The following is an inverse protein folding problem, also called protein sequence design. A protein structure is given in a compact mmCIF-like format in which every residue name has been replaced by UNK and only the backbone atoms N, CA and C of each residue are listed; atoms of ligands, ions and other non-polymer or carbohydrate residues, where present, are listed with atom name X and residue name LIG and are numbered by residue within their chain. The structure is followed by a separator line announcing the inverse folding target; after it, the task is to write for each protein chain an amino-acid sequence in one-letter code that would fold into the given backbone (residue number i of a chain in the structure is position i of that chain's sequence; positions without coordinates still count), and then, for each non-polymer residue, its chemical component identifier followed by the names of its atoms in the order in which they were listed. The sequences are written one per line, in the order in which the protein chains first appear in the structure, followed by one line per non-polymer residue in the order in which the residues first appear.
data_IF_312493908579
#
_entry.id   IF_312493908579
#
_cell.length_a   1.000
_cell.length_b   1.000
_cell.length_c   1.000
_cell.angle_alpha   90.00
_cell.angle_beta   90.00
_cell.angle_gamma   90.00
#
_symmetry.space_group_name_H-M   'P 1'
#
loop_
_entity.id
_entity.type
_entity.pdbx_description
1 polymer ?
#
# COMPACT_ATOMS: atom_id res chain seq x y z
N UNK A 1 10.89 -9.24 -16.19
CA UNK A 1 9.42 -9.52 -14.86
C UNK A 1 8.06 -9.67 -16.11
N UNK A 2 7.36 -10.70 -15.23
CA UNK A 2 5.96 -11.05 -15.76
C UNK A 2 5.37 -9.57 -15.83
N UNK A 3 5.04 -8.42 -15.04
CA UNK A 3 4.63 -7.60 -15.17
C UNK A 3 4.78 -6.43 -16.32
N UNK A 4 6.16 -5.78 -16.55
CA UNK A 4 6.50 -5.54 -17.79
C UNK A 4 5.88 -5.83 -19.07
N UNK A 5 5.03 -7.19 -19.51
CA UNK A 5 4.74 -7.51 -20.36
C UNK A 5 3.47 -7.25 -20.15
N UNK A 6 2.78 -7.29 -19.07
CA UNK A 6 1.31 -6.91 -19.13
C UNK A 6 0.77 -5.64 -18.76
N UNK A 7 1.84 -4.30 -18.90
CA UNK A 7 1.92 -2.81 -18.68
C UNK A 7 1.30 -2.57 -17.08
N UNK A 8 1.51 -3.80 -16.22
CA UNK A 8 1.08 -3.92 -14.91
C UNK A 8 1.87 -3.22 -14.18
N UNK A 9 3.21 -2.40 -14.34
CA UNK A 9 4.30 -1.95 -13.65
C UNK A 9 3.92 -1.00 -13.00
N UNK A 10 2.46 0.03 -13.42
CA UNK A 10 2.24 0.81 -12.41
C UNK A 10 1.26 0.03 -11.21
N UNK A 11 1.09 -0.74 -11.08
CA UNK A 11 0.01 -1.52 -10.60
C UNK A 11 1.08 -1.96 -8.98
N UNK A 12 2.15 -2.40 -9.81
CA UNK A 12 3.39 -2.95 -8.32
C UNK A 12 4.10 -2.32 -7.89
N UNK A 13 4.08 -0.85 -8.69
CA UNK A 13 4.54 0.57 -8.09
C UNK A 13 4.03 0.94 -6.92
N UNK A 14 2.36 1.41 -7.17
CA UNK A 14 1.38 1.17 -6.04
C UNK A 14 1.46 0.62 -4.95
N UNK A 15 1.48 -1.28 -4.98
CA UNK A 15 1.77 -2.04 -4.28
C UNK A 15 2.99 -1.83 -3.26
N UNK A 16 4.37 -1.49 -4.03
CA UNK A 16 5.24 -1.11 -3.65
C UNK A 16 5.52 0.18 -2.54
N UNK A 17 4.60 0.89 -2.98
CA UNK A 17 4.51 2.41 -2.18
C UNK A 17 3.82 2.10 -0.95
N UNK A 18 2.52 1.65 -1.05
CA UNK A 18 1.78 1.56 0.01
C UNK A 18 1.73 0.43 1.27
N UNK A 19 3.20 -0.34 1.13
CA UNK A 19 3.69 -1.32 1.68
C UNK A 19 5.06 -1.33 2.28
N UNK A 20 6.37 -1.28 1.30
CA UNK A 20 7.46 -1.20 1.35
C UNK A 20 7.87 0.39 1.65
N UNK A 21 7.66 1.48 1.24
CA UNK A 21 7.78 2.81 1.69
C UNK A 21 6.51 3.75 2.49
N UNK A 22 5.67 3.45 2.64
CA UNK A 22 4.31 4.21 3.13
C UNK A 22 3.56 3.24 4.15
N UNK A 23 3.94 1.94 4.31
CA UNK A 23 3.08 0.95 5.07
C UNK A 23 2.89 1.31 6.55
N UNK A 24 1.58 0.74 7.00
CA UNK A 24 1.63 0.71 8.76
C UNK A 24 0.78 -0.87 9.06
N UNK A 25 1.05 -0.88 10.21
CA UNK A 25 0.77 -2.18 11.09
C UNK A 25 0.03 -1.75 11.97
N UNK A 26 -1.27 -2.72 11.61
CA UNK A 26 -2.41 -2.45 12.95
C UNK A 26 -1.66 -3.26 14.20
N UNK A 27 -1.22 -2.80 15.13
CA UNK A 27 -0.90 -3.46 16.51
C UNK A 27 -2.38 -3.90 17.84
N UNK A 28 -2.29 -4.93 18.56
CA UNK A 28 -2.53 -4.38 19.66
C UNK A 28 -2.35 -3.42 20.30
N UNK A 29 -1.06 -2.48 20.04
CA UNK A 29 -1.22 -1.45 21.43
C UNK A 29 -1.26 -0.55 20.15
N UNK A 30 -2.02 0.11 19.02
CA UNK A 30 -2.54 0.84 17.83
C UNK A 30 -1.75 0.85 16.60
N UNK A 31 -1.89 1.89 15.80
CA UNK A 31 -1.14 1.75 14.35
C UNK A 31 0.08 2.19 14.55
N UNK A 32 1.19 1.35 13.92
CA UNK A 32 2.67 1.71 13.98
C UNK A 32 2.91 1.51 12.51
N UNK A 33 3.96 2.56 12.07
CA UNK A 33 4.69 2.42 10.69
C UNK A 33 5.85 1.73 10.47
N UNK A 34 6.00 1.29 9.35
CA UNK A 34 7.25 0.08 8.95
C UNK A 34 7.33 0.53 7.62
N UNK A 35 6.45 1.74 6.89
CA UNK A 35 7.70 1.56 5.49
C UNK A 35 8.53 2.98 5.78
N UNK A 36 9.42 2.04 4.85
CA UNK A 36 11.07 3.18 5.25
C UNK A 36 11.00 4.45 4.66
N UNK A 37 10.15 5.21 3.68
CA UNK A 37 10.00 6.68 3.86
C UNK A 37 9.13 7.22 5.05
N UNK A 38 8.74 6.43 5.41
CA UNK A 38 7.85 6.94 6.80
C UNK A 38 8.81 6.92 8.16
N UNK A 39 9.94 5.94 8.09
CA UNK A 39 10.49 5.78 9.23
C UNK A 39 11.82 6.81 8.66
N UNK A 40 12.33 7.09 7.59
CA UNK A 40 13.29 8.18 7.00
C UNK A 40 12.99 10.03 7.43
N UNK A 41 11.47 9.77 7.51
CA UNK A 41 11.27 11.26 7.43
C UNK A 41 10.33 11.21 8.93
N UNK A 42 10.86 12.20 9.45
CA UNK A 42 9.79 11.85 11.05
C UNK A 42 8.80 13.19 11.02
N UNK A 43 8.46 13.65 10.23
CA UNK A 43 7.53 14.98 9.96
C UNK A 43 6.13 14.57 9.56
N UNK A 44 6.07 13.02 8.92
CA UNK A 44 4.94 12.30 8.41
C UNK A 44 4.56 11.31 9.71
N UNK A 45 4.95 11.12 10.57
CA UNK A 45 4.84 9.71 11.34
C UNK A 45 3.46 10.32 12.08
N UNK A 46 3.62 11.34 12.99
CA UNK A 46 2.26 11.74 14.06
C UNK A 46 1.55 11.96 12.78
N UNK A 47 1.28 12.28 11.51
CA UNK A 47 0.46 12.69 10.81
C UNK A 47 -0.16 11.46 10.53
N UNK A 48 0.64 10.00 9.92
CA UNK A 48 0.29 9.13 9.54
C UNK A 48 -0.46 8.29 10.49
N UNK A 49 0.03 8.22 11.89
CA UNK A 49 -0.18 7.47 12.85
C UNK A 49 -1.50 7.92 13.75
N UNK A 50 -1.49 9.09 14.27
CA UNK A 50 -2.62 10.16 14.83
C UNK A 50 -3.38 10.96 14.07
N UNK A 51 -3.05 12.05 13.55
CA UNK A 51 -3.78 12.79 12.53
C UNK A 51 -5.31 12.25 12.15
N UNK A 52 -5.64 12.57 12.51
CA UNK A 52 -7.48 12.41 11.89
C UNK A 52 -7.88 12.35 10.26
N UNK A 53 -7.15 13.53 9.50
CA UNK A 53 -7.42 13.74 8.28
C UNK A 53 -7.19 12.45 7.73
N UNK A 54 -5.68 11.72 7.72
CA UNK A 54 -5.46 10.81 6.37
C UNK A 54 -6.29 9.63 6.81
N UNK A 55 -7.01 8.78 5.52
CA UNK A 55 -7.68 7.67 6.10
C UNK A 55 -6.49 6.47 6.12
N UNK A 56 -7.37 5.39 7.29
CA UNK A 56 -6.22 3.92 7.12
C UNK A 56 -7.19 2.93 7.04
N UNK A 57 -6.48 2.59 5.94
CA UNK A 57 -7.75 1.19 5.41
C UNK A 57 -6.54 0.15 5.66
N UNK A 58 -7.83 -1.22 5.74
CA UNK A 58 -6.95 -2.05 6.04
C UNK A 58 -6.18 -2.92 4.60
N UNK A 59 -5.54 -3.47 4.44
CA UNK A 59 -4.52 -3.83 3.26
C UNK A 59 -5.74 -4.67 2.63
N UNK A 60 -6.24 -4.25 0.75
CA UNK A 60 -6.60 -4.86 -0.21
C UNK A 60 -5.59 -4.73 -1.47
N UNK A 61 -5.08 -5.89 -1.68
CA UNK A 61 -4.43 -5.78 -2.80
C UNK A 61 -4.94 -5.32 -4.07
N UNK A 62 -6.20 -5.55 -4.26
CA UNK A 62 -6.58 -4.59 -5.78
C UNK A 62 -7.04 -3.52 -5.81
N UNK A 63 -7.13 -3.24 -4.57
CA UNK A 63 -7.94 -1.46 -3.84
C UNK A 63 -6.48 -0.57 -4.05
N UNK A 64 -5.22 -1.32 -3.09
CA UNK A 64 -3.68 -0.52 -3.26
C UNK A 64 -3.51 -0.80 -5.03
N UNK A 65 -3.53 -1.96 -5.60
CA UNK A 65 -2.70 -1.75 -7.11
C UNK A 65 -4.03 -0.68 -8.17
N UNK A 66 -5.13 -0.30 -7.77
CA UNK A 66 -5.88 0.97 -8.10
C UNK A 66 -5.46 1.99 -7.40
N UNK A 67 -4.70 2.77 -6.29
CA UNK A 67 -4.66 3.96 -5.76
C UNK A 67 -3.80 4.38 -6.33
N UNK A 68 -3.98 5.90 -6.35
CA UNK A 68 -3.27 6.99 -7.28
C UNK A 68 -1.92 6.93 -5.62
N UNK A 69 -0.75 7.55 -5.62
CA UNK A 69 -0.35 7.95 -4.53
C UNK A 69 0.61 9.60 -4.91
N UNK A 70 0.59 10.02 -3.84
CA UNK A 70 1.39 11.29 -4.17
C UNK A 70 3.14 11.12 -3.81
N UNK A 71 3.82 11.99 -4.44
CA UNK A 71 5.37 12.03 -4.58
C UNK A 71 5.64 13.27 -3.41
N UNK A 72 5.13 14.32 -3.58
CA UNK A 72 5.51 15.65 -3.28
C UNK A 72 4.47 16.21 -1.96
N UNK A 73 3.34 15.14 -1.56
CA UNK A 73 2.72 15.68 -0.01
C UNK A 73 2.81 14.31 0.47
N UNK A 74 2.33 14.84 1.82
CA UNK A 74 1.85 13.36 2.93
C UNK A 74 0.56 12.73 2.40
N UNK A 75 0.74 11.49 2.45
CA UNK A 75 -0.94 10.28 1.69
C UNK A 75 -2.01 10.74 2.40
N UNK A 76 -3.18 11.17 2.00
CA UNK A 76 -4.26 11.37 2.22
C UNK A 76 -4.93 9.83 2.59
N UNK A 77 -4.18 8.62 2.22
CA UNK A 77 -4.36 7.21 2.52
C UNK A 77 -3.69 6.61 3.24
N UNK A 78 -3.14 5.44 3.91
CA UNK A 78 -2.39 4.71 4.09
C UNK A 78 -3.09 3.57 4.21
N UNK A 79 -2.30 2.17 4.06
CA UNK A 79 -2.49 1.10 4.38
C UNK A 79 -2.08 -0.12 5.45
N UNK A 80 -3.17 -0.45 6.32
CA UNK A 80 -2.33 -1.42 7.52
C UNK A 80 -2.06 -2.92 7.02
N UNK A 81 -1.62 -3.33 7.63
CA UNK A 81 -1.38 -4.62 7.43
C UNK A 81 -1.72 -5.43 8.84
N UNK A 82 -1.67 -6.45 9.17
CA UNK A 82 -1.82 -6.83 10.80
C UNK A 82 -0.49 -7.58 10.95
N UNK A 83 -0.22 -8.02 9.94
CA UNK A 83 1.72 -8.49 10.21
C UNK A 83 2.16 -8.89 8.89
N UNK A 84 3.63 -9.10 8.93
CA UNK A 84 3.96 -9.22 7.53
C UNK A 84 3.93 -10.54 7.38
N UNK A 85 3.70 -11.31 8.10
CA UNK A 85 2.77 -12.99 7.13
C UNK A 85 1.49 -12.84 7.13
N UNK A 86 0.76 -11.53 7.36
CA UNK A 86 -0.07 -11.10 6.59
C UNK A 86 0.20 -10.84 5.12
N UNK A 87 1.14 -9.82 5.00
CA UNK A 87 1.51 -9.52 3.86
C UNK A 87 1.80 -10.35 2.78
N UNK A 88 2.84 -11.34 3.55
CA UNK A 88 3.51 -12.01 2.61
C UNK A 88 2.34 -13.02 2.11
N UNK A 89 1.63 -13.41 2.64
CA UNK A 89 0.24 -14.49 2.08
C UNK A 89 -0.42 -13.42 1.30
N UNK A 90 -0.79 -12.73 1.56
CA UNK A 90 -1.76 -11.58 0.64
C UNK A 90 -0.76 -11.65 -0.85
N UNK A 91 0.57 -11.75 -1.11
CA UNK A 91 1.07 -11.29 -1.74
C UNK A 91 1.93 -12.36 -2.64
N UNK A 92 1.76 -13.82 -1.69
CA UNK A 92 2.17 -14.82 -2.85
C UNK A 92 1.51 -15.70 -3.84
N UNK A 93 0.28 -15.29 -4.36
CA UNK A 93 -0.43 -16.02 -5.66
C UNK A 93 0.17 -15.21 -6.68
N UNK A 94 -0.58 -15.59 -7.35
CA UNK A 94 0.12 -15.08 -9.30
C UNK A 94 -0.77 -14.01 -9.06
N UNK A 95 -0.23 -13.13 -9.61
CA UNK A 95 -1.02 -11.54 -10.05
C UNK A 95 -1.91 -11.34 -11.33
N UNK A 96 -1.35 -12.31 -12.37
CA UNK A 96 -2.03 -12.07 -13.36
C UNK A 96 -3.50 -11.83 -13.62
N UNK A 97 -4.30 -12.66 -12.44
CA UNK A 97 -5.77 -12.58 -12.40
C UNK A 97 -6.16 -11.41 -12.42
N UNK A 98 -5.13 -10.68 -10.89
CA UNK A 98 -5.89 -9.60 -10.49
C UNK A 98 -5.55 -8.39 -11.63
N UNK A 99 -4.46 -8.34 -12.32
CA UNK A 99 -4.06 -6.86 -13.01
C UNK A 99 -5.32 -7.05 -14.08
N UNK A 100 -5.92 -8.44 -14.62
CA UNK A 100 -6.89 -8.53 -15.94
C UNK A 100 -8.23 -8.10 -15.38
N UNK A 101 -8.89 -8.30 -13.93
CA UNK A 101 -9.42 -7.82 -12.83
C UNK A 101 -9.52 -6.70 -12.74
N UNK A 102 -8.67 -5.88 -13.07
CA UNK A 102 -8.36 -4.71 -12.76
C UNK A 102 -8.62 -3.94 -13.54
N UNK A 103 -7.80 -3.89 -15.04
CA UNK A 103 -8.25 -3.76 -15.92
C UNK A 103 -9.90 -3.61 -16.66
N UNK A 104 -10.51 -4.59 -16.56
CA UNK A 104 -11.53 -5.11 -16.84
C UNK A 104 -12.91 -3.83 -15.78
N UNK A 105 -11.87 -3.15 -14.88
CA UNK A 105 -12.78 -2.33 -14.16
C UNK A 105 -13.02 -1.25 -14.44
N UNK A 106 -11.52 -0.42 -14.82
CA UNK A 106 -11.91 0.71 -16.21
C UNK A 106 -12.11 1.17 -16.83
N UNK A 107 -12.88 0.30 -17.52
CA UNK A 107 -13.56 -0.29 -19.30
C UNK A 107 -14.59 0.21 -19.06
#
# INVERSE_FOLDING_TARGET
LKAMRLDAVRMLARLYWYTIEFGLMQTASGIRAYGAGLLSSGGELAYCVDDPRPRRLAFDLERIMRTEYQIDRYQETYFTIDSFAHLMRETAPDFTPIYARIRSTLS
#
